data_IF_906085159924
#
_entry.id   IF_906085159924
#
_cell.length_a   1.000
_cell.length_b   1.000
_cell.length_c   1.000
_cell.angle_alpha   90.00
_cell.angle_beta   90.00
_cell.angle_gamma   90.00
#
_symmetry.space_group_name_H-M   'P 1'
#
loop_
_entity.id
_entity.type
_entity.pdbx_description
1 polymer ?
#
# COMPACT_ATOMS: atom_id res chain seq x y z
N UNK A 1 2.20 5.33 -16.58
CA UNK A 1 1.68 5.48 -15.04
C UNK A 1 2.43 6.01 -13.78
N UNK A 2 2.10 6.36 -13.10
CA UNK A 2 2.50 7.27 -11.53
C UNK A 2 2.07 6.30 -10.33
N UNK A 3 3.26 6.02 -9.97
CA UNK A 3 2.75 4.70 -8.27
C UNK A 3 3.21 5.40 -7.40
N UNK A 4 2.47 5.16 -6.56
CA UNK A 4 2.78 5.54 -4.82
C UNK A 4 2.49 4.65 -3.86
N UNK A 5 3.84 4.07 -3.36
CA UNK A 5 3.58 3.01 -1.79
C UNK A 5 3.31 3.87 -1.18
N UNK A 6 2.36 3.10 0.06
CA UNK A 6 1.52 4.30 1.16
C UNK A 6 2.33 3.85 2.33
N UNK A 7 2.13 3.38 3.19
CA UNK A 7 2.75 3.94 4.51
C UNK A 7 1.61 4.67 5.63
N UNK A 8 1.81 6.01 5.75
CA UNK A 8 2.37 6.95 5.07
C UNK A 8 4.13 6.79 4.72
N UNK A 9 5.10 7.53 4.31
CA UNK A 9 5.98 7.78 4.33
C UNK A 9 7.24 6.08 3.55
N UNK A 10 6.67 5.56 2.75
CA UNK A 10 7.49 4.22 2.43
C UNK A 10 7.78 4.44 1.39
N UNK A 11 9.08 4.72 0.80
CA UNK A 11 9.51 4.65 -0.44
C UNK A 11 8.97 3.77 -1.70
N UNK A 12 8.63 4.04 -2.64
CA UNK A 12 8.28 3.45 -3.90
C UNK A 12 9.19 2.25 -4.69
N UNK A 13 10.42 2.66 -4.39
CA UNK A 13 11.13 1.81 -4.65
C UNK A 13 10.59 0.40 -4.08
N UNK A 14 10.20 0.49 -2.92
CA UNK A 14 8.83 -0.85 -2.49
C UNK A 14 8.20 -1.54 -3.82
N UNK A 15 7.58 -0.05 -4.61
CA UNK A 15 6.76 -0.69 -5.63
C UNK A 15 7.74 -1.55 -7.28
N UNK A 16 8.79 -0.55 -6.59
CA UNK A 16 9.90 -0.82 -8.08
C UNK A 16 10.49 -2.53 -8.18
N UNK A 17 11.13 -2.75 -6.79
CA UNK A 17 11.80 -4.24 -6.35
C UNK A 17 10.96 -5.23 -5.41
N UNK A 18 9.86 -4.99 -4.74
CA UNK A 18 9.31 -5.70 -3.96
C UNK A 18 7.58 -6.34 -4.98
N UNK A 19 6.95 -5.20 -5.72
CA UNK A 19 5.83 -5.64 -6.25
C UNK A 19 5.22 -5.44 -7.78
N UNK A 20 5.21 -4.30 -8.45
CA UNK A 20 4.95 -4.29 -9.81
C UNK A 20 5.89 -3.65 -10.64
N UNK A 21 7.49 -3.32 -10.20
CA UNK A 21 8.30 -3.16 -11.19
C UNK A 21 8.97 -4.85 -11.42
N UNK A 22 10.49 -4.25 -12.86
CA UNK A 22 11.09 -5.22 -13.21
C UNK A 22 11.87 -5.78 -12.38
N UNK A 23 12.03 -5.67 -11.22
CA UNK A 23 13.50 -6.18 -10.55
C UNK A 23 13.36 -6.65 -9.02
N UNK A 24 13.62 -7.98 -8.78
CA UNK A 24 13.66 -7.79 -7.46
C UNK A 24 14.92 -8.82 -6.89
N UNK A 25 14.99 -8.83 -6.04
CA UNK A 25 16.48 -9.14 -5.38
C UNK A 25 16.87 -10.76 -5.37
N UNK A 26 17.81 -11.12 -5.47
CA UNK A 26 18.22 -12.51 -5.70
C UNK A 26 18.05 -13.01 -3.93
N UNK A 27 17.39 -13.86 -4.15
CA UNK A 27 17.09 -14.43 -2.16
C UNK A 27 18.02 -15.39 -1.92
N UNK A 28 19.31 -14.88 -1.17
CA UNK A 28 20.15 -15.29 -0.97
C UNK A 28 20.81 -14.55 0.29
N UNK A 29 21.79 -15.83 1.63
CA UNK A 29 22.24 -15.01 2.44
C UNK A 29 23.26 -13.93 2.25
N UNK A 30 23.49 -12.74 2.88
CA UNK A 30 24.08 -11.55 2.98
C UNK A 30 25.11 -11.97 3.48
N UNK A 31 25.90 -11.97 2.43
CA UNK A 31 27.81 -12.03 2.38
C UNK A 31 28.08 -11.12 2.70
N UNK A 32 27.85 -9.54 3.03
CA UNK A 32 28.72 -8.42 2.90
C UNK A 32 28.96 -7.66 1.96
N UNK A 33 28.71 -8.20 0.25
CA UNK A 33 28.74 -7.70 -0.60
C UNK A 33 27.14 -6.55 -0.65
N UNK A 34 27.47 -6.34 -2.43
CA UNK A 34 26.11 -5.45 -2.58
C UNK A 34 25.40 -6.20 -3.17
N UNK A 35 23.92 -6.39 -2.38
CA UNK A 35 22.85 -7.66 -3.15
C UNK A 35 22.66 -7.51 -4.46
N UNK A 36 22.18 -8.56 -4.98
CA UNK A 36 22.19 -8.80 -6.54
C UNK A 36 20.73 -8.23 -6.56
N UNK A 37 20.50 -7.88 -7.99
CA UNK A 37 19.16 -7.93 -8.55
C UNK A 37 18.95 -8.28 -9.47
N UNK A 38 17.74 -8.64 -9.57
CA UNK A 38 16.95 -10.20 -10.76
C UNK A 38 16.08 -9.71 -11.14
N UNK A 39 15.87 -9.51 -12.44
CA UNK A 39 14.45 -9.41 -13.03
C UNK A 39 13.55 -10.49 -12.96
N UNK A 40 12.09 -9.74 -12.89
CA UNK A 40 10.98 -10.05 -12.41
C UNK A 40 10.46 -10.52 -13.36
N UNK A 41 9.72 -11.93 -13.73
CA UNK A 41 8.87 -12.59 -14.91
C UNK A 41 7.54 -11.16 -14.79
N UNK A 42 6.98 -11.14 -13.91
CA UNK A 42 5.41 -10.98 -14.11
C UNK A 42 5.58 -9.29 -13.43
N UNK A 43 6.32 -8.47 -14.20
CA UNK A 43 6.45 -6.43 -14.28
C UNK A 43 5.20 -6.34 -14.84
N UNK A 44 5.04 -5.17 -14.24
CA UNK A 44 3.72 -4.36 -14.81
C UNK A 44 4.32 -3.38 -15.76
N UNK A 45 5.39 -3.52 -15.87
CA UNK A 45 5.96 -2.77 -17.08
C UNK A 45 6.63 -3.01 -18.21
N UNK A 46 5.96 -4.09 -18.40
CA UNK A 46 5.82 -5.32 -19.64
C UNK A 46 4.59 -4.67 -20.33
N UNK A 47 3.88 -3.97 -19.99
CA UNK A 47 2.60 -3.27 -20.60
C UNK A 47 1.97 -2.21 -20.08
N UNK A 48 3.28 -1.51 -19.19
CA UNK A 48 3.22 0.08 -18.85
C UNK A 48 4.55 0.67 -18.97
N UNK A 49 5.32 2.12 -19.04
CA UNK A 49 6.03 2.77 -18.37
C UNK A 49 5.63 3.65 -17.11
N UNK A 50 6.07 3.28 -15.96
CA UNK A 50 5.56 3.82 -14.54
C UNK A 50 6.71 4.29 -13.83
N UNK A 51 6.49 5.60 -13.30
CA UNK A 51 7.53 6.16 -12.88
C UNK A 51 6.89 6.17 -10.91
N UNK A 52 7.96 5.66 -10.26
CA UNK A 52 7.93 4.99 -8.92
C UNK A 52 8.34 6.37 -8.39
N UNK A 53 7.65 7.33 -7.75
CA UNK A 53 7.69 8.59 -6.82
C UNK A 53 7.75 8.46 -5.17
N UNK A 54 9.04 8.92 -4.77
CA UNK A 54 9.15 8.85 -2.73
C UNK A 54 8.38 10.13 -2.54
N UNK A 55 7.37 9.69 -2.33
CA UNK A 55 6.63 11.20 -1.61
C UNK A 55 6.09 10.47 -0.28
N UNK A 56 5.70 11.50 0.48
CA UNK A 56 6.24 12.94 0.49
C UNK A 56 7.54 12.99 1.07
N UNK A 57 7.75 14.39 1.10
CA UNK A 57 9.29 14.77 1.22
C UNK A 57 10.24 13.91 2.77
N UNK A 58 11.37 13.78 2.70
CA UNK A 58 12.04 12.66 3.26
C UNK A 58 11.60 11.28 3.47
N UNK A 59 11.15 10.79 2.19
CA UNK A 59 10.73 9.36 2.39
C UNK A 59 11.92 9.45 0.99
N UNK A 60 12.26 7.79 1.35
CA UNK A 60 13.41 6.98 0.87
C UNK A 60 14.67 8.00 -0.16
N UNK A 61 14.47 8.88 -1.14
CA UNK A 61 15.82 9.46 -1.80
C UNK A 61 15.25 11.05 -1.64
N UNK A 62 14.08 11.24 -1.43
CA UNK A 62 13.57 12.55 -1.74
C UNK A 62 13.93 13.52 -0.34
N UNK A 63 14.19 14.95 -0.16
CA UNK A 63 14.76 15.76 1.21
C UNK A 63 14.19 16.60 0.23
N UNK A 64 14.49 17.85 1.91
CA UNK A 64 13.87 19.16 1.92
C UNK A 64 15.35 20.14 2.36
N UNK A 65 15.55 21.26 1.68
CA UNK A 65 16.75 21.80 2.26
C UNK A 65 16.18 22.86 3.75
N UNK A 66 15.16 23.14 3.37
CA UNK A 66 14.67 23.86 4.73
C UNK A 66 13.58 23.22 5.77
N UNK A 67 13.59 23.68 6.56
CA UNK A 67 11.93 22.84 7.95
C UNK A 67 11.00 23.00 7.38
N UNK A 68 10.64 24.49 6.61
CA UNK A 68 9.32 24.18 6.03
C UNK A 68 9.15 23.27 5.09
N UNK A 69 10.45 23.21 4.08
CA UNK A 69 9.80 22.37 2.91
C UNK A 69 9.81 20.97 3.38
N UNK A 70 10.60 20.53 4.54
CA UNK A 70 10.62 19.53 5.46
C UNK A 70 9.29 18.65 5.77
N UNK A 71 8.38 20.06 5.62
CA UNK A 71 6.71 19.95 6.38
C UNK A 71 5.91 18.56 5.56
N UNK A 72 5.06 17.88 6.41
CA UNK A 72 4.37 16.58 5.44
C UNK A 72 2.79 16.64 5.87
N UNK A 73 2.05 16.65 4.63
CA UNK A 73 0.89 16.56 5.14
C UNK A 73 0.04 16.16 4.20
N UNK A 74 -1.09 14.86 3.93
CA UNK A 74 -1.75 14.30 3.22
C UNK A 74 -2.15 15.55 1.75
N UNK A 75 -2.53 16.77 2.04
CA UNK A 75 -2.73 17.78 0.80
C UNK A 75 -1.02 17.65 0.63
N UNK A 76 -0.27 18.32 1.14
CA UNK A 76 1.31 18.76 0.70
C UNK A 76 1.75 17.69 -0.38
N UNK A 77 1.49 16.46 0.17
CA UNK A 77 1.58 15.33 -1.08
C UNK A 77 1.26 15.34 -2.33
N UNK A 78 -0.62 15.59 -1.83
CA UNK A 78 -1.11 16.13 -3.25
C UNK A 78 -0.81 16.71 -4.28
N UNK A 79 -0.53 17.93 -4.08
CA UNK A 79 -0.15 19.55 -4.28
C UNK A 79 1.25 19.05 -5.18
N UNK A 80 2.52 18.45 -4.37
CA UNK A 80 3.74 17.85 -4.98
C UNK A 80 3.48 16.55 -6.11
N UNK A 81 2.75 16.02 -5.80
CA UNK A 81 2.53 15.15 -7.19
C UNK A 81 1.83 15.29 -8.15
N UNK A 82 1.09 16.37 -7.94
CA UNK A 82 -0.02 17.05 -9.14
C UNK A 82 1.57 18.40 -9.66
N UNK A 83 2.30 18.99 -8.79
CA UNK A 83 3.38 20.17 -9.72
C UNK A 83 4.66 18.90 -10.25
N UNK A 84 5.20 18.02 -9.64
CA UNK A 84 6.31 17.27 -9.95
C UNK A 84 5.38 16.28 -11.26
N UNK A 85 4.20 15.48 -11.39
CA UNK A 85 3.90 15.11 -12.73
C UNK A 85 4.09 16.09 -13.54
N UNK A 86 3.62 17.43 -13.41
CA UNK A 86 3.05 18.19 -14.84
C UNK A 86 4.90 18.90 -15.57
N UNK A 87 4.96 19.20 -14.29
CA UNK A 87 7.47 19.35 -14.12
C UNK A 87 7.56 18.44 -15.34
N UNK A 88 7.72 16.88 -14.40
CA UNK A 88 7.91 15.84 -15.21
C UNK A 88 7.79 16.11 -16.90
N UNK A 89 6.45 15.78 -17.25
CA UNK A 89 5.94 16.14 -18.70
C UNK A 89 6.61 17.37 -19.25
N UNK A 90 7.13 18.39 -18.67
CA UNK A 90 7.42 19.69 -19.13
C UNK A 90 8.79 18.78 -19.87
N UNK A 91 9.72 18.29 -18.92
CA UNK A 91 11.11 17.47 -19.08
C UNK A 91 10.97 16.44 -20.18
N UNK A 92 9.94 15.88 -19.79
CA UNK A 92 9.61 14.84 -20.67
C UNK A 92 8.35 14.72 -22.02
N UNK A 93 8.62 15.87 -22.99
CA UNK A 93 7.32 15.98 -23.52
C UNK A 93 7.28 14.60 -24.72
N UNK A 94 8.07 13.79 -24.67
CA UNK A 94 7.69 12.77 -25.56
C UNK A 94 6.40 12.09 -24.75
N UNK A 95 5.99 11.83 -23.77
CA UNK A 95 4.79 11.35 -22.72
C UNK A 95 3.66 11.99 -22.97
N UNK A 96 3.65 13.37 -23.35
CA UNK A 96 2.44 14.41 -23.59
C UNK A 96 0.92 13.51 -23.96
N UNK A 97 1.11 12.57 -25.02
CA UNK A 97 -0.11 11.90 -25.35
C UNK A 97 -0.41 10.91 -24.73
N UNK A 98 0.27 10.29 -23.82
CA UNK A 98 0.68 8.99 -23.44
C UNK A 98 -0.85 9.05 -22.31
N UNK A 99 -1.68 7.64 -21.93
CA UNK A 99 -2.26 7.82 -21.24
C UNK A 99 -2.10 7.52 -20.06
N UNK A 100 -2.44 8.37 -18.98
CA UNK A 100 -2.11 8.58 -17.41
C UNK A 100 -2.81 8.35 -16.73
N UNK A 101 -2.35 7.28 -16.35
CA UNK A 101 -3.33 6.22 -14.53
C UNK A 101 -2.54 6.55 -13.55
N UNK A 102 -2.76 6.94 -12.16
CA UNK A 102 -2.10 6.92 -11.06
C UNK A 102 -2.90 5.88 -9.90
N UNK A 103 -1.81 4.89 -9.11
CA UNK A 103 -1.48 4.09 -9.03
C UNK A 103 -1.22 4.24 -7.48
N UNK A 104 -1.49 3.13 -6.74
CA UNK A 104 -0.69 2.68 -5.35
C UNK A 104 -1.26 1.81 -4.55
N UNK A 105 -1.27 1.87 -3.53
CA UNK A 105 -1.37 0.92 -2.16
C UNK A 105 -1.40 1.00 -1.18
N UNK A 106 -2.23 0.83 0.14
CA UNK A 106 -2.18 0.92 1.42
C UNK A 106 -2.27 1.94 1.08
N UNK A 107 -1.98 3.21 2.47
CA UNK A 107 -2.32 4.21 2.46
C UNK A 107 -2.50 5.41 1.33
N UNK A 108 -1.55 5.21 0.45
CA UNK A 108 -2.15 5.82 -1.15
C UNK A 108 -3.48 5.82 -1.03
N UNK A 109 -4.41 5.27 -1.07
CA UNK A 109 -6.12 5.11 -1.29
C UNK A 109 -6.50 6.50 -0.69
N UNK A 110 -5.97 7.30 0.51
CA UNK A 110 -6.29 8.60 0.46
C UNK A 110 -6.16 9.70 -0.54
N UNK A 111 -4.56 9.67 -0.58
CA UNK A 111 -4.21 10.81 -1.74
C UNK A 111 -4.29 10.61 -2.80
N UNK A 112 -4.39 9.29 -3.49
CA UNK A 112 -4.69 9.09 -4.58
C UNK A 112 -6.05 9.81 -5.84
N UNK A 113 -7.08 9.48 -4.77
CA UNK A 113 -8.71 9.94 -5.46
C UNK A 113 -8.07 11.35 -5.25
N UNK A 114 -7.99 12.07 -4.62
CA UNK A 114 -7.56 13.60 -4.57
C UNK A 114 -6.71 14.20 -5.57
N UNK A 115 -5.73 13.50 -5.48
CA UNK A 115 -4.67 13.83 -6.87
C UNK A 115 -5.25 13.60 -8.08
N UNK A 116 -5.57 12.53 -8.28
CA UNK A 116 -6.50 12.38 -9.75
C UNK A 116 -7.72 13.49 -10.12
N UNK A 117 -8.52 14.34 -8.38
CA UNK A 117 -9.51 15.54 -8.78
C UNK A 117 -8.37 16.54 -8.98
N UNK A 118 -7.61 16.56 -8.42
CA UNK A 118 -6.73 18.05 -8.70
C UNK A 118 -5.91 18.04 -10.06
N UNK A 119 -5.54 17.08 -10.67
CA UNK A 119 -5.33 16.71 -11.94
C UNK A 119 -6.37 17.05 -12.80
N UNK A 120 -7.84 16.69 -12.94
CA UNK A 120 -8.72 16.38 -13.83
C UNK A 120 -9.08 18.03 -13.85
N UNK A 121 -9.03 18.85 -12.36
CA UNK A 121 -9.28 20.48 -12.19
C UNK A 121 -8.56 21.13 -12.52
N UNK A 122 -7.34 20.83 -12.94
CA UNK A 122 -6.37 21.52 -13.26
C UNK A 122 -6.53 21.94 -14.77
N UNK A 123 -6.47 20.15 -15.31
CA UNK A 123 -7.08 19.90 -17.08
C UNK A 123 -8.03 21.22 -17.18
N UNK A 124 -9.17 21.12 -16.59
CA UNK A 124 -10.22 21.68 -16.93
C UNK A 124 -10.26 23.85 -16.65
N UNK A 125 -9.14 24.04 -15.74
CA UNK A 125 -8.77 25.37 -15.66
C UNK A 125 -7.85 25.72 -17.10
N UNK A 126 -7.25 24.92 -17.86
CA UNK A 126 -6.38 25.08 -18.61
C UNK A 126 -4.84 25.28 -18.22
N UNK A 127 -4.72 24.26 -17.66
CA UNK A 127 -3.24 24.62 -16.81
C UNK A 127 -2.45 23.38 -17.93
N UNK A 128 -1.04 23.90 -18.29
CA UNK A 128 -0.41 23.18 -19.06
C UNK A 128 0.96 22.65 -18.28
N UNK A 129 1.63 21.20 -19.09
CA UNK A 129 1.14 20.56 -20.22
C UNK A 129 -0.42 19.93 -19.82
N UNK A 130 -1.12 19.62 -20.43
CA UNK A 130 -2.49 18.67 -20.33
C UNK A 130 -1.79 17.27 -19.96
N UNK A 131 -2.53 16.73 -19.23
CA UNK A 131 -2.94 15.43 -18.35
C UNK A 131 -3.18 14.69 -19.11
N UNK A 132 -3.06 13.63 -20.00
CA UNK A 132 -4.07 12.76 -20.82
C UNK A 132 -4.78 11.63 -19.90
N UNK A 133 -5.22 12.12 -19.09
CA UNK A 133 -5.89 11.19 -17.62
C UNK A 133 -6.87 10.08 -17.67
N UNK A 134 -6.87 9.35 -17.39
CA UNK A 134 -7.41 7.97 -17.96
C UNK A 134 -8.42 7.47 -16.66
N UNK A 135 -7.81 7.57 -15.20
CA UNK A 135 -8.02 6.42 -14.32
C UNK A 135 -7.14 6.59 -13.33
N UNK A 136 -7.60 5.61 -12.41
CA UNK A 136 -6.55 5.18 -11.06
C UNK A 136 -7.05 3.99 -11.14
N UNK A 137 -5.60 3.09 -9.95
CA UNK A 137 -5.87 2.17 -9.35
C UNK A 137 -5.16 1.83 -7.92
N UNK A 138 -5.83 1.12 -7.02
CA UNK A 138 -5.77 1.08 -5.80
C UNK A 138 -5.80 -0.67 -5.20
N UNK A 139 -4.29 -1.01 -4.65
CA UNK A 139 -4.29 -2.19 -3.85
C UNK A 139 -4.36 -1.94 -2.56
N UNK A 140 -5.41 -3.16 -2.13
CA UNK A 140 -5.92 -2.93 -0.47
C UNK A 140 -5.65 -1.30 0.20
N UNK A 141 -6.43 -0.67 -0.08
CA UNK A 141 -6.11 0.39 -0.01
C UNK A 141 -7.19 1.18 1.35
N UNK A 142 -6.42 2.28 2.08
CA UNK A 142 -7.51 3.03 2.71
C UNK A 142 -8.47 4.22 2.20
N UNK A 143 -9.89 4.21 2.39
CA UNK A 143 -10.83 5.06 2.17
C UNK A 143 -11.00 5.84 3.09
N UNK A 144 -11.88 5.34 4.26
CA UNK A 144 -12.65 5.90 4.93
C UNK A 144 -12.02 5.94 6.62
N UNK A 145 -10.98 5.67 6.70
CA UNK A 145 -10.28 5.52 7.93
C UNK A 145 -11.17 4.56 9.09
N UNK A 146 -11.67 3.56 8.47
CA UNK A 146 -12.60 3.06 8.83
C UNK A 146 -12.05 1.58 8.86
N UNK A 147 -11.04 1.08 8.17
CA UNK A 147 -10.99 -0.43 7.34
C UNK A 147 -10.86 -1.18 8.34
N UNK A 148 -9.99 -0.67 10.19
CA UNK A 148 -9.45 -1.67 11.39
C UNK A 148 -10.36 -2.23 11.77
N UNK A 149 -11.68 -1.33 11.71
CA UNK A 149 -12.94 -1.85 12.24
C UNK A 149 -13.30 -3.34 11.64
N UNK A 150 -12.70 -3.83 10.31
CA UNK A 150 -13.30 -4.82 9.31
C UNK A 150 -12.19 -5.96 10.09
N UNK A 151 -11.23 -5.53 10.93
CA UNK A 151 -10.48 -6.22 11.44
C UNK A 151 -11.04 -7.87 12.22
N UNK A 152 -11.94 -7.49 13.10
CA UNK A 152 -12.66 -8.33 14.00
C UNK A 152 -13.82 -9.26 13.33
N UNK A 153 -14.64 -8.93 12.11
CA UNK A 153 -15.17 -9.66 11.41
C UNK A 153 -14.45 -10.72 10.12
N UNK A 154 -12.91 -10.11 9.60
CA UNK A 154 -12.18 -10.95 8.70
C UNK A 154 -11.94 -11.67 9.71
N UNK A 155 -11.41 -11.42 10.84
CA UNK A 155 -11.04 -12.85 11.82
C UNK A 155 -11.28 -13.80 11.87
N UNK A 156 -13.36 -13.18 12.34
CA UNK A 156 -13.91 -14.51 12.40
C UNK A 156 -14.01 -15.51 11.44
N UNK A 157 -14.15 -14.74 10.28
CA UNK A 157 -14.51 -15.40 8.56
C UNK A 157 -12.74 -16.56 8.28
N UNK A 158 -11.85 -15.86 8.79
CA UNK A 158 -10.86 -16.56 8.45
C UNK A 158 -10.15 -17.66 9.59
N UNK A 159 -11.34 -17.86 10.38
CA UNK A 159 -11.53 -18.48 11.33
C UNK A 159 -9.93 -18.51 12.73
N UNK A 160 -9.12 -17.09 12.67
CA UNK A 160 -8.53 -16.77 13.50
C UNK A 160 -9.04 -16.31 15.05
N UNK A 161 -10.80 -16.31 15.07
CA UNK A 161 -11.25 -16.22 16.42
C UNK A 161 -12.41 -17.06 16.39
N UNK A 162 -12.78 -17.28 17.65
CA UNK A 162 -14.66 -18.17 18.21
C UNK A 162 -15.55 -17.52 17.89
N UNK A 163 -16.44 -18.54 17.28
CA UNK A 163 -17.62 -17.71 17.28
C UNK A 163 -18.61 -17.16 18.94
N UNK A 164 -17.77 -17.64 19.50
CA UNK A 164 -18.11 -17.03 21.21
C UNK A 164 -17.55 -15.63 21.54
N UNK A 165 -16.43 -15.58 20.86
CA UNK A 165 -15.60 -14.40 21.20
C UNK A 165 -16.19 -13.16 19.84
N UNK A 166 -16.35 -14.04 18.84
CA UNK A 166 -16.74 -13.09 17.95
C UNK A 166 -18.53 -12.35 18.11
N UNK A 167 -19.35 -13.40 18.63
CA UNK A 167 -20.54 -12.96 19.31
C UNK A 167 -20.37 -11.95 20.60
N UNK A 168 -19.48 -11.92 21.48
CA UNK A 168 -19.55 -11.52 22.68
C UNK A 168 -19.10 -10.18 22.05
N UNK A 169 -17.80 -10.01 21.05
CA UNK A 169 -17.18 -8.39 20.57
C UNK A 169 -18.36 -7.75 19.51
N UNK A 170 -19.67 -8.78 19.17
CA UNK A 170 -20.95 -7.96 18.62
C UNK A 170 -21.53 -7.39 19.12
N UNK A 171 -22.27 -8.03 20.19
CA UNK A 171 -22.78 -7.46 21.65
C UNK A 171 -21.90 -6.47 22.72
N UNK A 172 -21.23 -7.30 23.19
CA UNK A 172 -20.53 -5.60 24.15
C UNK A 172 -19.97 -4.38 23.51
N UNK A 173 -19.32 -4.37 21.96
CA UNK A 173 -18.46 -3.30 21.60
C UNK A 173 -19.62 -2.80 20.44
N UNK A 174 -20.78 -3.39 20.27
CA UNK A 174 -21.92 -2.51 19.33
C UNK A 174 -21.64 -2.34 18.09
N UNK A 175 -20.67 -3.04 17.46
CA UNK A 175 -19.82 -3.36 15.99
C UNK A 175 -18.86 -1.90 15.99
N UNK A 176 -18.30 -1.33 17.43
CA UNK A 176 -17.19 -0.53 17.18
C UNK A 176 -16.14 -1.31 17.85
N UNK A 177 -15.16 -1.18 16.93
CA UNK A 177 -14.31 -1.56 17.55
C UNK A 177 -12.42 -1.09 17.38
N UNK A 178 -12.63 0.71 17.09
CA UNK A 178 -11.86 1.66 16.58
C UNK A 178 -11.93 2.84 17.86
N UNK A 179 -12.52 3.25 18.29
CA UNK A 179 -13.12 4.16 19.12
C UNK A 179 -13.72 3.73 20.76
N UNK A 180 -13.28 2.34 20.83
CA UNK A 180 -13.86 1.68 21.99
C UNK A 180 -14.27 2.55 23.37
N UNK A 181 -15.24 2.64 24.11
CA UNK A 181 -15.03 3.20 25.31
C UNK A 181 -14.54 2.70 26.85
N UNK A 182 -13.31 3.02 26.74
CA UNK A 182 -12.61 2.19 27.99
C UNK A 182 -13.49 2.37 29.26
N UNK A 183 -14.69 2.75 29.54
CA UNK A 183 -15.74 2.58 30.78
C UNK A 183 -16.76 1.16 30.16
N UNK A 184 -16.64 1.06 28.93
CA UNK A 184 -17.07 -0.23 28.40
C UNK A 184 -16.57 -1.59 28.83
N UNK A 185 -15.96 -2.05 30.12
CA UNK A 185 -15.18 -2.79 30.42
C UNK A 185 -15.39 -4.30 29.69
N UNK A 186 -16.60 -4.34 29.27
CA UNK A 186 -16.86 -5.77 28.38
C UNK A 186 -16.23 -5.43 26.99
N UNK A 187 -16.67 -4.67 26.88
CA UNK A 187 -15.71 -4.42 25.34
C UNK A 187 -14.39 -4.32 25.38
N UNK A 188 -13.98 -3.58 26.27
CA UNK A 188 -12.44 -3.81 26.57
C UNK A 188 -11.80 -5.08 26.59
N UNK A 189 -12.27 -5.73 27.41
CA UNK A 189 -11.54 -7.31 27.80
C UNK A 189 -11.84 -8.04 26.55
N UNK A 190 -12.61 -8.01 25.89
CA UNK A 190 -13.34 -9.16 24.60
C UNK A 190 -12.46 -8.47 23.60
N UNK A 191 -11.87 -6.76 23.57
CA UNK A 191 -10.95 -6.31 22.40
C UNK A 191 -9.67 -6.95 22.69
N UNK A 192 -9.31 -7.11 24.32
CA UNK A 192 -8.03 -8.04 24.78
C UNK A 192 -7.95 -9.10 24.35
N UNK A 193 -8.87 -9.76 24.66
CA UNK A 193 -8.63 -11.34 24.14
C UNK A 193 -8.59 -11.72 22.81
N UNK A 194 -9.37 -10.53 21.33
CA UNK A 194 -9.27 -10.35 20.31
C UNK A 194 -7.99 -10.12 20.36
N UNK A 195 -6.77 -8.91 21.00
CA UNK A 195 -5.72 -8.74 20.33
C UNK A 195 -4.29 -10.01 21.09
N UNK A 196 -5.09 -10.44 22.30
CA UNK A 196 -4.13 -11.87 22.65
C UNK A 196 -4.03 -12.84 21.53
N UNK A 197 -4.89 -13.69 21.04
CA UNK A 197 -5.44 -14.57 19.93
C UNK A 197 -4.37 -14.15 18.51
N UNK A 198 -4.45 -12.88 18.23
CA UNK A 198 -4.04 -12.40 16.79
C UNK A 198 -2.55 -11.58 17.14
N UNK A 199 -1.78 -11.66 18.51
CA UNK A 199 -0.81 -11.20 18.62
C UNK A 199 0.08 -11.66 18.12
N UNK A 200 0.37 -13.01 17.10
CA UNK A 200 1.26 -13.69 16.99
C UNK A 200 0.88 -14.07 14.99
N UNK A 201 0.22 -13.05 14.85
CA UNK A 201 0.09 -13.32 13.04
C UNK A 201 0.37 -12.07 12.41
N UNK A 202 0.38 -12.22 11.50
CA UNK A 202 1.14 -11.76 10.68
C UNK A 202 -0.13 -10.48 9.66
N UNK A 203 -0.61 -9.57 10.13
CA UNK A 203 -1.47 -8.68 9.58
C UNK A 203 -1.75 -8.05 8.39
N UNK A 204 -0.11 -8.82 7.66
CA UNK A 204 -0.19 -8.08 6.35
C UNK A 204 -0.19 -9.20 5.00
N UNK A 205 -0.20 -10.45 5.90
CA UNK A 205 -0.36 -11.98 5.48
C UNK A 205 -0.88 -12.93 6.10
N UNK A 206 -2.12 -13.04 7.06
CA UNK A 206 -2.45 -13.69 8.15
C UNK A 206 -1.59 -15.54 7.99
N UNK A 207 -1.34 -15.74 6.49
CA UNK A 207 -0.80 -17.42 6.30
C UNK A 207 1.17 -17.24 6.49
N UNK A 208 0.74 -15.76 5.76
CA UNK A 208 2.77 -15.84 6.35
C UNK A 208 3.24 -16.10 8.05
N UNK A 209 4.81 -16.65 8.03
CA UNK A 209 5.03 -16.03 9.49
C UNK A 209 5.36 -14.78 9.62
N UNK A 210 4.89 -14.49 10.97
CA UNK A 210 5.34 -13.31 11.76
C UNK A 210 6.79 -12.98 11.96
N UNK A 211 7.39 -11.96 11.31
CA UNK A 211 9.01 -11.91 11.22
C UNK A 211 9.12 -10.30 12.04
N UNK A 212 10.13 -10.29 12.01
CA UNK A 212 11.05 -9.10 12.87
C UNK A 212 10.80 -7.88 11.37
N UNK A 213 10.10 -6.71 11.54
CA UNK A 213 10.40 -6.01 10.48
C UNK A 213 11.82 -5.09 10.59
N UNK A 214 12.91 -6.23 10.27
CA UNK A 214 14.37 -5.42 10.07
C UNK A 214 14.50 -4.25 9.52
N UNK A 215 13.79 -3.28 9.45
CA UNK A 215 14.49 -1.94 9.12
C UNK A 215 15.51 -1.22 10.00
N UNK A 216 16.77 -1.80 9.36
CA UNK A 216 18.04 -1.40 9.96
C UNK A 216 17.77 -0.82 11.26
N UNK A 217 18.57 -1.35 12.16
CA UNK A 217 19.02 -1.28 13.32
C UNK A 217 18.79 -0.40 14.38
N UNK A 218 17.20 0.52 14.38
CA UNK A 218 16.90 1.76 15.40
C UNK A 218 15.43 1.96 15.60
N UNK A 219 14.86 1.45 14.94
CA UNK A 219 13.16 1.72 15.06
C UNK A 219 12.41 1.29 16.33
N UNK A 220 12.63 0.30 15.80
CA UNK A 220 11.30 -0.79 16.82
C UNK A 220 11.87 -1.02 18.79
N UNK A 221 13.44 -1.22 18.61
CA UNK A 221 13.73 -1.43 20.18
C UNK A 221 13.25 -0.54 20.98
N UNK A 222 12.68 0.92 21.28
CA UNK A 222 12.03 2.04 21.63
C UNK A 222 10.38 1.50 22.19
N UNK A 223 10.00 0.74 21.12
CA UNK A 223 8.24 0.25 21.02
C UNK A 223 8.23 -0.94 21.66
N UNK A 224 9.00 -1.71 21.72
CA UNK A 224 8.93 -2.83 22.34
C UNK A 224 9.01 -3.11 24.25
N UNK A 225 9.90 -2.30 24.72
CA UNK A 225 10.19 -1.50 25.99
C UNK A 225 9.00 -0.88 26.46
N UNK A 226 8.08 -0.43 25.69
CA UNK A 226 6.94 0.36 26.51
C UNK A 226 5.88 -0.23 26.43
N UNK A 227 5.58 -1.88 25.61
CA UNK A 227 4.68 -2.82 25.51
C UNK A 227 4.89 -4.09 26.48
N UNK A 228 6.22 -4.28 26.89
CA UNK A 228 6.29 -5.31 27.72
C UNK A 228 7.49 -5.46 28.42
N UNK A 229 7.16 -4.97 29.84
CA UNK A 229 8.03 -5.00 31.09
C UNK A 229 8.69 -6.58 31.32
N UNK A 230 10.06 -6.21 31.23
CA UNK A 230 10.77 -7.17 31.57
C UNK A 230 10.89 -8.86 31.60
N UNK A 231 11.12 -9.90 31.46
CA UNK A 231 12.00 -11.22 31.84
C UNK A 231 12.59 -11.87 30.33
N UNK A 232 14.17 -11.32 30.50
CA UNK A 232 15.13 -12.42 29.42
C UNK A 232 15.25 -11.90 28.41
N UNK A 233 16.08 -10.88 28.35
CA UNK A 233 16.93 -10.63 26.71
C UNK A 233 18.29 -10.47 27.68
N UNK A 234 18.93 -11.24 27.85
CA UNK A 234 20.39 -11.70 27.50
C UNK A 234 20.80 -12.10 26.60
N UNK A 235 20.52 -11.60 25.57
CA UNK A 235 21.70 -11.93 24.45
C UNK A 235 21.71 -10.89 23.43
N UNK A 236 23.24 -10.16 23.62
CA UNK A 236 23.29 -9.23 22.57
C UNK A 236 24.28 -9.55 21.26
N UNK A 237 22.85 -10.29 19.92
CA UNK A 237 23.38 -10.19 18.89
C UNK A 237 22.36 -10.03 17.62
N UNK A 238 22.59 -8.96 16.96
CA UNK A 238 21.69 -8.68 15.92
C UNK A 238 21.42 -10.15 15.03
N UNK A 239 20.40 -10.74 15.65
CA UNK A 239 19.78 -12.05 14.52
C UNK A 239 18.96 -11.19 13.43
N UNK A 240 19.80 -11.82 12.18
CA UNK A 240 19.14 -11.43 10.69
C UNK A 240 18.09 -11.67 10.77
N UNK A 241 17.09 -11.27 10.04
CA UNK A 241 16.15 -12.32 10.01
C UNK A 241 16.02 -13.32 8.99
N UNK A 242 15.36 -14.04 9.64
CA UNK A 242 15.70 -16.14 9.42
C UNK A 242 15.19 -15.67 7.88
N UNK A 243 16.08 -16.44 6.55
CA UNK A 243 15.55 -17.01 5.30
C UNK A 243 14.33 -17.46 5.29
N UNK A 244 13.63 -17.53 6.14
CA UNK A 244 12.38 -18.27 5.40
C UNK A 244 11.46 -16.88 6.05
N UNK A 245 11.66 -15.42 6.27
CA UNK A 245 10.98 -14.52 6.07
C UNK A 245 11.12 -13.82 5.01
N UNK A 246 9.72 -13.40 4.25
CA UNK A 246 9.86 -12.31 2.84
C UNK A 246 10.49 -10.90 3.47
N UNK A 247 10.07 -10.71 4.54
CA UNK A 247 11.04 -9.38 5.08
C UNK A 247 12.26 -9.58 5.01
N UNK A 248 13.44 -10.83 4.90
CA UNK A 248 14.54 -10.34 4.30
C UNK A 248 14.76 -9.88 2.87
N UNK A 249 13.95 -9.62 2.26
CA UNK A 249 14.74 -8.58 1.07
C UNK A 249 14.52 -7.62 1.47
N UNK A 250 14.19 -6.89 2.39
CA UNK A 250 14.18 -5.34 3.23
C UNK A 250 14.94 -5.35 3.22
N UNK A 251 15.68 -5.96 3.66
CA UNK A 251 17.20 -5.85 4.85
C UNK A 251 18.02 -5.62 2.99
N UNK A 252 18.30 -6.91 2.70
CA UNK A 252 18.94 -6.43 1.44
C UNK A 252 19.21 -5.23 0.29
N UNK A 253 17.56 -4.67 0.55
CA UNK A 253 17.36 -3.32 -0.36
C UNK A 253 18.06 -2.23 0.51
N UNK A 254 17.94 -2.40 1.70
CA UNK A 254 18.25 -1.34 2.75
C UNK A 254 20.18 -1.04 2.19
N UNK A 255 20.61 -2.27 2.11
CA UNK A 255 22.45 -2.25 2.30
C UNK A 255 22.54 -1.81 0.63
N UNK A 256 21.50 -2.36 -0.20
CA UNK A 256 21.49 -1.82 -2.15
C UNK A 256 21.62 -0.62 -2.05
N UNK A 257 20.42 0.15 -1.74
CA UNK A 257 20.21 1.25 -1.57
C UNK A 257 20.85 2.35 -0.86
N UNK A 258 21.70 1.86 -0.13
CA UNK A 258 22.63 2.80 0.87
C UNK A 258 24.46 2.74 0.14
N UNK A 259 24.11 1.55 -0.64
CA UNK A 259 26.20 1.41 -1.65
C UNK A 259 26.53 2.75 -2.20
N UNK A 260 27.10 3.33 -1.74
CA UNK A 260 27.56 4.32 -2.36
C UNK A 260 27.76 4.12 -4.11
N UNK A 261 27.82 2.86 -5.05
CA UNK A 261 27.87 3.01 -6.04
C UNK A 261 26.50 3.03 -6.87
N UNK A 262 25.12 2.60 -5.68
CA UNK A 262 24.28 2.62 -6.41
C UNK A 262 23.61 4.20 -6.25
N UNK A 263 24.28 4.87 -5.30
CA UNK A 263 23.76 5.93 -5.56
C UNK A 263 24.06 7.14 -6.07
N UNK A 264 25.12 7.05 -6.80
CA UNK A 264 25.95 7.12 -7.52
C UNK A 264 25.14 6.93 -9.15
N UNK A 265 24.97 5.88 -9.36
CA UNK A 265 24.21 5.53 -10.30
C UNK A 265 22.85 5.78 -10.58
N UNK A 266 22.42 5.94 -9.64
CA UNK A 266 20.52 6.60 -9.50
C UNK A 266 20.53 8.11 -9.24
N UNK A 267 22.29 8.53 -9.63
CA UNK A 267 21.83 10.01 -9.06
C UNK A 267 21.27 11.05 -7.92
N UNK A 268 21.85 10.28 -7.19
CA UNK A 268 21.54 10.68 -5.68
C UNK A 268 23.00 12.00 -5.37
N UNK A 269 21.80 12.83 -5.19
CA UNK A 269 22.52 14.27 -4.51
C UNK A 269 23.77 13.94 -3.18
N UNK A 270 25.12 13.91 -3.31
CA UNK A 270 25.40 14.26 -2.32
C UNK A 270 25.62 14.82 -1.03
N UNK A 271 25.27 14.60 -0.08
CA UNK A 271 25.26 14.63 0.87
C UNK A 271 23.25 15.59 1.16
N UNK A 272 22.56 14.90 0.26
CA UNK A 272 21.12 15.46 0.14
C UNK A 272 20.46 14.71 1.71
N UNK A 273 20.86 13.46 1.34
CA UNK A 273 19.69 12.54 2.60
C UNK A 273 21.14 11.77 3.20
N UNK A 274 20.66 11.37 4.42
CA UNK A 274 21.75 10.46 4.87
C UNK A 274 21.44 9.31 4.72
N UNK A 275 21.30 8.04 5.43
CA UNK A 275 20.69 6.99 5.39
C UNK A 275 19.69 6.86 4.48
N UNK A 276 19.22 5.80 4.09
CA UNK A 276 18.28 5.64 2.93
C UNK A 276 17.32 4.73 3.72
N UNK A 277 15.85 4.83 4.14
CA UNK A 277 15.20 4.29 5.18
C UNK A 277 14.29 3.98 4.25
N UNK A 278 13.54 2.39 4.16
CA UNK A 278 12.71 1.65 3.34
C UNK A 278 11.67 2.81 4.05
N UNK A 279 10.81 3.00 5.36
CA UNK A 279 9.59 3.25 5.36
C UNK A 279 10.04 4.71 6.56
N UNK A 280 9.02 5.83 7.03
CA UNK A 280 10.55 7.17 7.48
C UNK A 280 8.87 7.25 8.72
N UNK A 281 8.46 6.20 9.35
CA UNK A 281 7.37 6.06 10.01
C UNK A 281 7.35 7.27 11.43
N UNK A 282 8.12 7.19 11.69
CA UNK A 282 9.22 8.11 12.96
C UNK A 282 8.73 9.88 12.89
N UNK A 283 9.01 10.06 11.40
CA UNK A 283 8.58 11.64 10.80
C UNK A 283 7.32 11.98 11.08
N UNK A 284 6.66 12.47 11.61
CA UNK A 284 5.22 12.71 11.34
C UNK A 284 4.77 13.14 10.05
N UNK A 285 3.62 12.97 9.79
CA UNK A 285 2.88 13.24 8.72
C UNK A 285 1.08 13.78 9.04
N UNK A 286 0.81 15.05 8.84
CA UNK A 286 -0.40 15.82 9.13
C UNK A 286 -1.42 14.72 8.33
N UNK A 287 -2.06 13.80 8.96
CA UNK A 287 -3.71 13.84 7.86
C UNK A 287 -4.43 14.00 8.06
N UNK A 288 -4.46 15.23 7.12
CA UNK A 288 -6.04 16.26 6.91
C UNK A 288 -6.48 15.56 5.80
N UNK A 289 -6.67 15.09 5.73
CA UNK A 289 -7.49 14.20 4.88
C UNK A 289 -8.54 13.09 5.32
N UNK A 290 -9.48 13.11 5.71
CA UNK A 290 -10.43 12.33 6.47
C UNK A 290 -10.80 10.97 5.95
N UNK A 291 -11.57 11.13 4.95
CA UNK A 291 -11.34 10.33 3.36
C UNK A 291 -12.05 10.64 2.10
N UNK A 292 -10.82 9.51 1.53
CA UNK A 292 -10.84 9.72 0.07
C UNK A 292 -12.53 9.47 -0.44
N UNK A 293 -13.37 8.71 -0.09
CA UNK A 293 -14.65 8.24 -0.53
C UNK A 293 -15.29 9.65 -1.16
N UNK A 294 -15.91 10.44 -0.69
CA UNK A 294 -16.01 11.89 -1.73
C UNK A 294 -15.55 11.95 -2.83
N UNK A 295 -14.37 11.92 -3.24
CA UNK A 295 -13.32 12.15 -3.82
C UNK A 295 -13.72 11.00 -5.27
N UNK A 296 -13.77 9.15 -4.71
CA UNK A 296 -14.32 8.87 -5.58
C UNK A 296 -15.80 8.76 -6.61
N UNK A 297 -16.68 9.22 -5.31
CA UNK A 297 -17.92 9.95 -6.12
C UNK A 297 -17.86 10.80 -7.26
N UNK A 298 -16.85 12.13 -6.70
CA UNK A 298 -16.87 12.55 -7.81
C UNK A 298 -16.02 12.47 -8.76
N UNK A 299 -14.81 11.43 -9.08
CA UNK A 299 -14.13 10.86 -9.90
C UNK A 299 -15.26 9.98 -11.04
N UNK A 300 -16.16 8.82 -9.98
CA UNK A 300 -17.24 8.43 -10.77
C UNK A 300 -17.97 9.33 -11.78
N UNK A 301 -18.86 10.24 -11.07
CA UNK A 301 -19.48 11.28 -11.68
C UNK A 301 -18.81 11.77 -13.07
N UNK A 302 -17.74 12.37 -13.28
CA UNK A 302 -16.35 12.44 -14.50
C UNK A 302 -16.32 11.03 -15.34
N UNK A 303 -16.66 10.10 -14.75
CA UNK A 303 -16.54 8.80 -15.73
C UNK A 303 -15.30 8.84 -15.78
N UNK A 304 -14.32 8.84 -15.20
CA UNK A 304 -13.00 8.13 -14.70
C UNK A 304 -13.05 6.50 -14.35
N UNK A 305 -12.22 6.11 -15.14
CA UNK A 305 -12.32 3.82 -15.19
C UNK A 305 -11.38 3.76 -13.13
N UNK A 306 -11.66 3.24 -12.74
CA UNK A 306 -11.21 2.35 -11.55
C UNK A 306 -11.10 1.31 -11.42
N UNK A 307 -9.97 0.58 -10.89
CA UNK A 307 -9.32 -0.70 -10.53
C UNK A 307 -9.13 -0.61 -8.96
N UNK A 308 -9.73 -0.97 -8.08
CA UNK A 308 -9.89 -1.32 -6.64
C UNK A 308 -9.59 -2.87 -6.72
N UNK A 309 -8.76 -3.46 -6.16
CA UNK A 309 -8.44 -4.72 -5.47
C UNK A 309 -7.60 -5.14 -4.02
N UNK A 310 -7.98 -5.88 -3.61
CA UNK A 310 -7.73 -6.64 -2.34
C UNK A 310 -6.86 -7.98 -2.44
N UNK A 311 -5.70 -7.97 -1.95
CA UNK A 311 -5.43 -9.57 -1.20
C UNK A 311 -6.14 -9.87 -0.53
N UNK A 312 -6.76 -11.33 -0.71
CA UNK A 312 -7.87 -11.90 -0.01
C UNK A 312 -7.50 -12.28 1.76
N UNK A 313 -6.07 -12.37 1.90
CA UNK A 313 -5.38 -12.49 3.31
C UNK A 313 -4.56 -11.38 3.96
N UNK A 314 -5.16 -9.78 3.46
CA UNK A 314 -4.56 -8.64 4.18
C UNK A 314 -5.91 -8.80 5.26
N UNK A 315 -5.10 -8.82 6.51
CA UNK A 315 -6.06 -8.42 7.80
C UNK A 315 -5.64 -6.70 8.16
N UNK A 316 -4.98 -6.51 7.58
CA UNK A 316 -4.62 -4.90 8.02
C UNK A 316 -5.60 -3.36 7.28
N UNK A 317 -5.75 -4.08 6.04
CA UNK A 317 -6.70 -3.90 5.42
C UNK A 317 -7.55 -4.65 4.37
N UNK A 318 -8.67 -5.07 5.36
CA UNK A 318 -9.39 -6.34 5.20
C UNK A 318 -10.14 -5.97 3.47
N UNK A 319 -10.27 -7.03 3.04
CA UNK A 319 -11.11 -6.86 1.85
C UNK A 319 -12.81 -6.38 1.97
N UNK A 320 -13.11 -6.55 3.03
CA UNK A 320 -14.55 -6.09 3.94
C UNK A 320 -14.80 -4.93 4.05
N UNK A 321 -13.81 -4.11 4.17
CA UNK A 321 -13.67 -2.88 4.33
C UNK A 321 -13.65 -2.12 3.02
N UNK A 322 -13.18 -2.47 2.03
CA UNK A 322 -13.21 -2.16 0.32
C UNK A 322 -14.45 -2.55 -0.08
N UNK A 323 -15.00 -3.60 0.34
CA UNK A 323 -16.33 -3.91 -0.21
C UNK A 323 -17.55 -2.88 0.57
N UNK A 324 -17.17 -2.92 1.89
CA UNK A 324 -18.36 -1.85 2.43
C UNK A 324 -18.33 -0.41 2.18
N UNK A 325 -17.09 0.07 1.55
CA UNK A 325 -17.50 1.45 1.06
C UNK A 325 -17.98 1.71 -0.41
N UNK A 326 -17.23 0.53 -1.31
CA UNK A 326 -17.92 0.13 -2.63
C UNK A 326 -19.41 0.14 -2.53
N UNK A 327 -20.02 -0.74 -1.82
CA UNK A 327 -21.31 -0.96 -1.02
C UNK A 327 -22.08 0.50 -1.40
N UNK A 328 -21.34 1.45 -0.39
CA UNK A 328 -22.11 2.51 0.12
C UNK A 328 -22.09 3.72 -0.73
N UNK A 329 -21.33 3.84 -1.88
CA UNK A 329 -21.41 4.26 -3.01
C UNK A 329 -22.69 4.16 -4.03
N UNK A 330 -23.62 2.85 -3.77
CA UNK A 330 -25.27 2.55 -4.31
C UNK A 330 -24.82 2.65 -5.44
N UNK A 331 -24.00 2.51 -6.93
CA UNK A 331 -23.57 2.39 -8.46
C UNK A 331 -24.50 0.83 -8.53
N UNK A 332 -25.27 0.83 -9.68
CA UNK A 332 -25.86 -0.66 -10.05
C UNK A 332 -24.64 -1.47 -10.62
N UNK A 333 -25.02 -2.80 -10.17
CA UNK A 333 -23.68 -3.80 -10.99
C UNK A 333 -24.03 -4.12 -12.18
N UNK A 334 -23.08 -4.21 -12.71
CA UNK A 334 -22.63 -4.64 -14.35
C UNK A 334 -22.41 -5.81 -14.67
N UNK A 335 -21.12 -6.24 -14.12
CA UNK A 335 -21.16 -8.00 -14.10
C UNK A 335 -21.15 -8.70 -12.90
N UNK A 336 -21.72 -9.63 -12.41
CA UNK A 336 -22.25 -9.69 -10.63
C UNK A 336 -20.51 -10.70 -10.46
N UNK A 337 -21.00 -11.05 -9.01
CA UNK A 337 -19.39 -11.59 -8.38
C UNK A 337 -19.67 -13.51 -9.16
N UNK A 338 -18.37 -13.10 -9.30
CA UNK A 338 -17.91 -14.17 -10.27
C UNK A 338 -16.38 -14.60 -10.17
N UNK A 339 -15.85 -15.81 -10.26
CA UNK A 339 -14.59 -16.34 -9.96
C UNK A 339 -14.09 -15.18 -11.58
N UNK A 340 -12.53 -15.01 -11.22
CA UNK A 340 -11.93 -14.92 -12.51
C UNK A 340 -10.64 -15.37 -12.25
N UNK A 341 -10.12 -16.07 -13.66
CA UNK A 341 -9.03 -17.21 -13.78
C UNK A 341 -7.81 -16.98 -14.53
N UNK A 342 -6.70 -17.53 -13.99
CA UNK A 342 -5.60 -17.02 -14.41
C UNK A 342 -4.60 -18.60 -14.66
N UNK A 343 -3.82 -19.46 -15.93
CA UNK A 343 -3.41 -20.13 -15.82
C UNK A 343 -4.58 -20.83 -15.29
N UNK A 344 -5.59 -21.63 -16.05
CA UNK A 344 -6.39 -22.39 -15.54
C UNK A 344 -6.66 -22.50 -14.44
N UNK A 345 -6.62 -21.95 -13.03
CA UNK A 345 -6.66 -21.41 -11.72
C UNK A 345 -7.83 -20.12 -11.33
N UNK A 346 -8.61 -20.73 -10.27
CA UNK A 346 -9.11 -19.43 -9.74
C UNK A 346 -8.30 -18.56 -9.43
N UNK A 347 -7.99 -17.38 -9.82
CA UNK A 347 -7.10 -16.30 -9.22
C UNK A 347 -7.65 -15.25 -8.28
N UNK A 348 -9.19 -15.05 -8.24
CA UNK A 348 -9.88 -14.32 -7.11
C UNK A 348 -10.86 -13.97 -7.73
N UNK A 349 -11.88 -13.12 -7.25
CA UNK A 349 -13.16 -12.67 -7.41
C UNK A 349 -13.27 -11.70 -8.03
N UNK A 350 -14.18 -11.40 -8.64
CA UNK A 350 -14.83 -9.65 -9.49
C UNK A 350 -15.83 -9.38 -9.49
N UNK A 351 -16.29 -8.39 -9.41
CA UNK A 351 -17.41 -7.76 -10.02
C UNK A 351 -17.33 -6.18 -10.57
N UNK A 352 -18.05 -5.54 -11.75
CA UNK A 352 -18.26 -4.30 -11.98
C UNK A 352 -19.23 -3.68 -11.70
N UNK A 353 -19.25 -2.23 -11.89
CA UNK A 353 -20.36 -1.18 -11.32
C UNK A 353 -20.64 0.07 -12.66
N UNK A 354 -21.27 0.21 -12.51
CA UNK A 354 -22.15 1.34 -14.12
C UNK A 354 -21.25 2.76 -13.69
N UNK A 355 -20.68 2.73 -12.47
CA UNK A 355 -19.43 3.83 -12.54
C UNK A 355 -18.43 3.48 -13.50
N UNK A 356 -17.93 2.54 -13.68
CA UNK A 356 -16.55 2.20 -14.40
C UNK A 356 -15.56 1.43 -13.87
N UNK A 357 -16.11 0.88 -12.64
CA UNK A 357 -14.83 0.80 -11.73
C UNK A 357 -14.97 -1.06 -11.55
N UNK A 358 -14.25 -1.37 -11.33
CA UNK A 358 -13.84 -2.87 -11.34
C UNK A 358 -13.51 -3.13 -9.60
N UNK A 359 -14.22 -3.78 -9.12
CA UNK A 359 -13.60 -4.61 -7.84
C UNK A 359 -12.96 -6.03 -7.87
N UNK A 360 -11.81 -6.35 -7.63
CA UNK A 360 -11.45 -7.90 -7.74
C UNK A 360 -10.50 -8.06 -6.06
N UNK A 361 -11.06 -9.12 -5.74
CA UNK A 361 -9.82 -9.95 -4.48
C UNK A 361 -8.73 -10.75 -5.45
N UNK A 362 -7.72 -10.42 -4.79
CA UNK A 362 -6.20 -11.48 -5.03
C UNK A 362 -6.41 -12.79 -4.16
N UNK A 363 -7.23 -14.24 -4.94
CA UNK A 363 -6.54 -15.45 -4.42
C UNK A 363 -5.46 -15.30 -3.44
N UNK A 364 -5.25 -16.12 -2.25
CA UNK A 364 -3.64 -15.90 -1.59
C UNK A 364 -3.18 -14.68 -1.63
N UNK A 365 -3.37 -13.66 -1.84
CA UNK A 365 -2.96 -12.63 -1.89
C UNK A 365 -3.09 -11.29 -0.09
N UNK A 366 -2.15 -10.61 0.19
CA UNK A 366 -1.64 -10.12 1.28
C UNK A 366 -1.29 -8.48 1.09
N UNK A 367 -0.84 -7.63 2.15
CA UNK A 367 -1.63 -6.20 1.45
C UNK A 367 -1.10 -5.64 0.48
N UNK A 368 0.45 -6.24 0.00
CA UNK A 368 0.85 -5.62 -0.78
C UNK A 368 0.34 -7.00 -2.15
N UNK A 369 -0.84 -7.15 -2.52
CA UNK A 369 -1.36 -7.92 -3.22
C UNK A 369 0.13 -8.68 -4.51
N UNK A 370 0.54 -7.67 -4.99
CA UNK A 370 1.71 -7.87 -6.30
C UNK A 370 3.02 -8.54 -5.89
N UNK A 371 3.11 -8.20 -4.14
CA UNK A 371 4.34 -9.14 -3.63
C UNK A 371 4.26 -10.45 -3.33
N UNK A 372 3.09 -10.54 -3.18
CA UNK A 372 2.63 -12.40 -2.71
C UNK A 372 2.27 -13.20 -4.02
N UNK A 373 1.35 -12.54 -4.82
CA UNK A 373 0.90 -12.88 -5.87
C UNK A 373 1.06 -12.40 -7.41
N UNK A 374 2.50 -11.97 -7.76
CA UNK A 374 3.01 -11.10 -9.04
C UNK A 374 2.09 -11.66 -10.52
N UNK A 375 1.85 -13.29 -10.43
CA UNK A 375 1.23 -13.61 -11.71
C UNK A 375 0.43 -13.16 -11.78
N UNK A 376 -0.87 -13.37 -10.68
CA UNK A 376 -2.13 -13.38 -11.24
C UNK A 376 -2.21 -11.25 -10.74
N UNK A 377 -1.73 -10.87 -10.04
CA UNK A 377 -1.50 -9.42 -10.20
C UNK A 377 -1.33 -8.62 -11.82
N UNK A 378 -0.28 -9.70 -12.29
CA UNK A 378 0.24 -8.91 -13.86
C UNK A 378 -0.97 -8.95 -14.59
N UNK A 379 -1.80 -10.38 -14.54
CA UNK A 379 -2.49 -10.61 -15.46
C UNK A 379 -4.15 -9.74 -15.23
N UNK A 380 -4.28 -9.69 -13.93
CA UNK A 380 -5.18 -8.55 -13.45
C UNK A 380 -5.32 -6.98 -14.27
N UNK A 381 -3.91 -6.53 -13.74
CA UNK A 381 -3.32 -5.37 -14.42
C UNK A 381 -3.44 -5.05 -16.16
N UNK A 382 -2.75 -6.29 -16.73
CA UNK A 382 -2.68 -6.21 -18.40
C UNK A 382 -4.22 -6.33 -18.62
N UNK A 383 -5.23 -7.49 -18.62
CA UNK A 383 -6.16 -7.35 -18.61
C UNK A 383 -7.08 -6.18 -18.58
N UNK A 384 -6.79 -5.21 -17.26
CA UNK A 384 -7.21 -4.26 -16.75
C UNK A 384 -7.33 -3.20 -17.61
N UNK A 385 -6.21 -3.14 -17.94
CA UNK A 385 -5.28 -1.82 -18.85
C UNK A 385 -5.47 -1.84 -19.98
N UNK A 386 -5.61 -2.89 -20.97
CA UNK A 386 -6.32 -2.84 -22.36
C UNK A 386 -7.15 -3.23 -22.35
N UNK A 387 -8.40 -2.76 -21.67
CA UNK A 387 -9.76 -2.88 -21.54
C UNK A 387 -10.46 -4.35 -21.65
N UNK A 388 -9.71 -5.13 -21.29
CA UNK A 388 -10.08 -6.59 -21.27
C UNK A 388 -10.78 -7.15 -19.69
N UNK A 389 -12.28 -7.73 -20.01
CA UNK A 389 -12.71 -8.55 -18.43
C UNK A 389 -11.10 -9.21 -17.75
N UNK A 390 -11.59 -9.16 -16.21
CA UNK A 390 -10.78 -9.81 -15.79
C UNK A 390 -11.54 -11.74 -15.47
#
# INVERSE_FOLDING_TARGET
>A
MLWLTGGPGCSALSGLVFEIGPLTFKYEEYNGSLPNLVLRPHSWTKVSSIIFVDLPVSTGFTYATTEFAAQRSDWILVHQVHQFLRKWLIDHPNFSSNEVYIGGDSYSGIPIPVIVQEISRGNEKGLQPWINLQGYLLGNAATTRREKNYQIPFAHGMGLISDELYGSLQKNCKEEYINVDTRNVLCSRDIESFNEVTSGLNSAHILDPSCEWLDTETSWRRSLLKKYPRKNFLNTHLKLAPLNCRSYVYFLCGYWANDDNVRTALHIRKGSIGKWHRCTFDIPNKKDISSSYEYHVNLSRKGYRSLIYSGDHDMTIPFLATQAWIRSLNYSIVDEWRQWHTNGQVAGYTRTYSNRMTFATVKGGGHTAPEYKPDECFAMFSRWISNRAL
#
